data_IF_804717759693
#
_entry.id   IF_804717759693
#
_cell.length_a   1.000
_cell.length_b   1.000
_cell.length_c   1.000
_cell.angle_alpha   90.00
_cell.angle_beta   90.00
_cell.angle_gamma   90.00
#
_symmetry.space_group_name_H-M   'P 1'
#
loop_
_entity.id
_entity.type
_entity.pdbx_description
1 polymer ?
#
# COMPACT_ATOMS: atom_id res chain seq x y z
N UNK A 1 -2.71 -40.61 5.06
CA UNK A 1 -2.72 -39.56 5.02
C UNK A 1 -0.70 -38.97 5.10
N UNK A 2 -0.62 -37.76 4.46
CA UNK A 2 1.02 -37.30 4.23
C UNK A 2 1.25 -36.90 6.11
N UNK A 3 0.40 -37.40 6.71
CA UNK A 3 0.92 -36.75 7.97
C UNK A 3 0.83 -38.07 8.95
N UNK A 4 0.85 -39.24 8.46
CA UNK A 4 0.50 -40.53 9.75
C UNK A 4 1.75 -40.89 10.36
N UNK A 5 1.99 -40.47 11.66
CA UNK A 5 3.01 -40.83 12.31
C UNK A 5 4.26 -39.66 12.54
N UNK A 6 3.58 -38.80 12.37
CA UNK A 6 4.52 -37.15 12.63
C UNK A 6 3.78 -36.79 13.44
N UNK A 7 4.34 -36.28 14.36
CA UNK A 7 4.24 -35.30 15.66
C UNK A 7 3.60 -33.35 14.87
N UNK A 8 3.10 -32.98 15.65
CA UNK A 8 2.88 -31.54 15.31
C UNK A 8 4.54 -30.76 15.17
N UNK A 9 5.87 -30.93 15.76
CA UNK A 9 6.90 -30.66 15.97
C UNK A 9 7.54 -30.90 14.63
N UNK A 10 7.10 -32.44 14.37
CA UNK A 10 8.09 -32.48 13.01
C UNK A 10 7.37 -32.15 11.87
N UNK A 11 6.00 -32.00 11.82
CA UNK A 11 5.85 -31.26 10.70
C UNK A 11 6.07 -29.98 10.56
N UNK A 12 5.88 -28.86 11.74
CA UNK A 12 6.23 -27.67 11.84
C UNK A 12 7.41 -27.68 11.07
N UNK A 13 8.74 -28.53 11.86
CA UNK A 13 10.09 -28.35 11.46
C UNK A 13 10.43 -28.52 10.53
N UNK A 14 9.44 -29.51 9.41
CA UNK A 14 9.77 -29.71 8.02
C UNK A 14 9.01 -28.49 7.11
N UNK A 15 8.10 -27.54 7.62
CA UNK A 15 7.52 -26.79 7.12
C UNK A 15 8.39 -25.79 6.84
N UNK A 16 9.42 -24.94 7.99
CA UNK A 16 10.40 -24.12 8.47
C UNK A 16 11.46 -24.49 7.55
N UNK A 17 12.08 -25.73 7.07
CA UNK A 17 13.03 -26.45 6.27
C UNK A 17 12.63 -26.02 4.86
N UNK A 18 11.26 -26.37 4.56
CA UNK A 18 10.89 -26.16 3.04
C UNK A 18 10.99 -24.69 3.10
N UNK A 19 10.41 -23.62 3.64
CA UNK A 19 10.23 -22.16 3.75
C UNK A 19 11.77 -21.52 3.71
N UNK A 20 12.89 -22.34 4.25
CA UNK A 20 14.20 -22.00 4.53
C UNK A 20 14.60 -21.87 2.85
N UNK A 21 14.31 -22.80 2.49
CA UNK A 21 15.03 -23.43 1.13
C UNK A 21 14.22 -22.63 -0.16
N UNK A 22 12.67 -22.38 0.03
CA UNK A 22 12.51 -21.11 -0.49
C UNK A 22 13.09 -19.69 -0.35
N UNK A 23 13.18 -19.59 0.41
CA UNK A 23 14.25 -18.40 0.90
C UNK A 23 15.78 -18.30 0.70
N UNK A 24 16.27 -18.84 0.43
CA UNK A 24 17.44 -19.31 0.25
C UNK A 24 17.59 -19.05 -1.46
N UNK A 25 16.44 -19.44 -1.94
CA UNK A 25 16.45 -19.64 -3.35
C UNK A 25 16.36 -18.41 -3.78
N UNK A 26 16.02 -17.07 -3.09
CA UNK A 26 15.66 -16.13 -3.28
C UNK A 26 14.21 -15.43 -3.56
N UNK A 27 13.51 -16.19 -3.17
CA UNK A 27 11.65 -16.21 -3.11
C UNK A 27 11.82 -15.93 -1.75
N UNK A 28 10.58 -14.80 -1.12
CA UNK A 28 9.42 -14.96 -0.07
C UNK A 28 8.61 -15.93 0.18
N UNK A 29 9.04 -16.55 1.44
CA UNK A 29 8.11 -17.66 1.19
C UNK A 29 7.03 -17.69 2.39
N UNK A 30 6.01 -18.29 2.31
CA UNK A 30 4.95 -18.00 3.18
C UNK A 30 3.99 -19.42 3.71
N UNK A 31 3.85 -19.80 4.32
CA UNK A 31 2.62 -21.46 4.63
C UNK A 31 1.58 -20.90 4.21
N UNK A 32 0.65 -21.48 3.83
CA UNK A 32 -0.65 -21.68 3.14
C UNK A 32 -1.46 -22.73 3.39
N UNK A 33 -2.65 -22.67 4.12
CA UNK A 33 -2.96 -23.64 4.48
C UNK A 33 -4.73 -23.34 5.33
N UNK A 34 -5.52 -23.97 5.32
CA UNK A 34 -7.26 -23.59 5.86
C UNK A 34 -6.94 -23.56 7.29
N UNK A 35 -7.83 -22.99 8.21
CA UNK A 35 -7.43 -22.42 9.50
C UNK A 35 -7.33 -24.56 10.70
N UNK A 36 -8.39 -25.06 10.37
CA UNK A 36 -8.30 -26.23 11.01
C UNK A 36 -7.20 -26.66 10.83
N UNK A 37 -7.08 -27.27 9.63
CA UNK A 37 -5.40 -27.80 8.86
C UNK A 37 -4.17 -27.70 10.30
N UNK A 38 -4.38 -26.08 9.77
CA UNK A 38 -3.08 -25.55 10.77
C UNK A 38 -3.07 -25.72 12.32
N UNK A 39 -4.41 -25.40 13.17
CA UNK A 39 -4.03 -25.61 14.60
C UNK A 39 -4.42 -26.77 14.64
N UNK A 40 -4.42 -27.57 13.53
CA UNK A 40 -4.88 -29.06 14.13
C UNK A 40 -3.41 -29.97 14.54
N UNK A 41 -2.51 -29.63 13.05
CA UNK A 41 -1.34 -30.19 13.08
C UNK A 41 -0.03 -29.75 13.05
N UNK A 42 -0.31 -28.21 12.92
CA UNK A 42 0.99 -27.28 13.48
C UNK A 42 1.10 -26.80 14.65
N UNK A 43 2.82 -26.26 15.02
CA UNK A 43 2.37 -25.22 16.51
C UNK A 43 2.83 -24.26 15.81
N UNK A 44 1.80 -23.15 16.02
CA UNK A 44 2.13 -21.82 15.00
C UNK A 44 3.25 -20.74 15.62
N UNK A 45 3.32 -20.76 17.00
CA UNK A 45 3.93 -20.19 17.25
C UNK A 45 5.33 -20.04 16.97
N UNK A 46 5.86 -21.37 16.75
CA UNK A 46 7.32 -22.02 15.97
C UNK A 46 7.34 -22.34 14.78
N UNK A 47 6.56 -21.34 13.82
CA UNK A 47 6.15 -21.16 12.41
C UNK A 47 7.59 -19.85 12.51
N UNK A 48 8.54 -20.06 11.58
CA UNK A 48 9.32 -18.34 11.47
C UNK A 48 9.04 -17.54 10.56
N UNK A 49 7.98 -17.95 9.51
CA UNK A 49 7.76 -17.54 8.95
C UNK A 49 6.11 -16.80 8.77
N UNK A 50 6.03 -15.92 7.44
CA UNK A 50 4.77 -15.68 7.42
C UNK A 50 3.59 -16.37 7.03
N UNK A 51 2.20 -16.48 7.70
CA UNK A 51 1.19 -17.29 7.34
C UNK A 51 0.24 -16.65 6.20
N UNK A 52 -0.91 -17.43 5.46
CA UNK A 52 -1.53 -17.15 4.67
C UNK A 52 -2.83 -18.22 5.01
N UNK A 53 -3.34 -17.33 5.46
CA UNK A 53 -4.63 -18.26 5.78
C UNK A 53 -5.93 -18.81 5.79
N UNK A 54 -6.36 -19.73 5.28
CA UNK A 54 -8.02 -19.61 4.32
C UNK A 54 -8.84 -19.95 5.37
N UNK A 55 -10.27 -19.06 5.56
CA UNK A 55 -10.69 -19.04 6.89
C UNK A 55 -12.07 -18.14 5.85
N UNK A 56 -13.61 -18.73 6.09
CA UNK A 56 -14.18 -18.47 5.62
C UNK A 56 -15.96 -18.24 6.25
N UNK A 57 -15.29 -17.51 7.34
CA UNK A 57 -16.58 -17.14 8.62
C UNK A 57 -17.61 -16.44 8.20
N UNK A 58 -18.63 -17.18 8.23
CA UNK A 58 -19.85 -16.60 7.95
C UNK A 58 -20.67 -14.70 7.84
N UNK A 59 -19.64 -14.77 9.27
CA UNK A 59 -19.67 -12.87 9.43
C UNK A 59 -18.49 -12.13 8.70
N UNK A 60 -18.06 -13.08 8.34
CA UNK A 60 -16.78 -12.10 6.95
C UNK A 60 -15.92 -11.53 8.15
N UNK A 61 -16.03 -11.37 8.95
CA UNK A 61 -14.65 -10.94 10.23
C UNK A 61 -13.42 -11.78 10.31
N UNK A 62 -12.26 -11.72 10.00
CA UNK A 62 -11.78 -11.59 10.52
C UNK A 62 -11.15 -12.28 12.05
N UNK A 63 -10.48 -13.39 12.51
CA UNK A 63 -10.29 -13.83 13.59
C UNK A 63 -9.16 -14.55 13.87
N UNK A 64 -8.31 -13.23 14.30
CA UNK A 64 -6.79 -14.06 14.57
C UNK A 64 -6.69 -15.38 15.27
N UNK A 65 -5.34 -15.97 14.83
CA UNK A 65 -5.17 -17.01 15.24
C UNK A 65 -3.66 -16.93 16.27
N UNK A 66 -4.13 -17.10 17.58
CA UNK A 66 -2.86 -16.91 18.40
C UNK A 66 -1.74 -18.00 18.42
N UNK A 67 -0.59 -17.29 18.48
CA UNK A 67 0.94 -17.67 18.17
C UNK A 67 1.10 -17.78 16.52
N UNK A 68 -0.11 -17.50 15.44
CA UNK A 68 0.39 -17.18 14.12
C UNK A 68 1.03 -16.02 13.47
N UNK A 69 2.31 -16.28 12.64
CA UNK A 69 2.45 -15.28 11.97
C UNK A 69 1.48 -14.40 10.91
N UNK A 70 0.20 -14.33 10.98
CA UNK A 70 -0.75 -14.45 9.89
C UNK A 70 -0.93 -13.08 9.32
N UNK A 71 -0.41 -13.13 7.64
CA UNK A 71 0.17 -11.97 7.24
C UNK A 71 -1.20 -11.73 6.22
N UNK A 72 -1.93 -12.85 5.27
CA UNK A 72 -2.63 -12.73 4.45
C UNK A 72 -4.02 -13.50 4.86
N UNK A 73 -5.24 -13.19 4.83
CA UNK A 73 -6.64 -13.91 4.80
C UNK A 73 -6.94 -14.53 3.91
N UNK A 74 -6.95 -15.76 3.22
CA UNK A 74 -8.17 -15.36 2.47
C UNK A 74 -9.59 -15.72 3.04
N UNK A 75 -10.60 -14.76 2.82
CA UNK A 75 -11.82 -14.90 3.16
C UNK A 75 -13.20 -15.46 2.49
N UNK A 76 -12.54 -15.47 1.23
CA UNK A 76 -13.56 -16.37 0.15
C UNK A 76 -13.20 -17.21 -0.95
N UNK A 77 -13.60 -18.50 -1.34
CA UNK A 77 -13.43 -18.49 -2.90
C UNK A 77 -14.67 -18.31 -4.12
N UNK A 78 -15.26 -17.78 -2.96
CA UNK A 78 -16.53 -17.13 -4.41
C UNK A 78 -16.16 -15.89 -4.46
N UNK A 79 -15.34 -15.35 -4.66
CA UNK A 79 -14.93 -13.87 -5.48
C UNK A 79 -15.37 -13.81 -6.71
N UNK A 80 -15.95 -12.44 -7.55
CA UNK A 80 -16.03 -12.66 -8.46
C UNK A 80 -15.17 -10.93 -9.04
N UNK A 81 -14.83 -11.64 -10.07
CA UNK A 81 -14.18 -10.13 -10.66
C UNK A 81 -13.99 -9.71 -11.97
N UNK A 82 -14.60 -8.60 -12.31
CA UNK A 82 -15.38 -8.13 -13.58
C UNK A 82 -14.19 -8.64 -14.87
N UNK A 83 -15.12 -9.40 -15.85
CA UNK A 83 -13.63 -9.78 -16.75
C UNK A 83 -12.73 -10.94 -16.47
N UNK A 84 -12.94 -11.73 -15.38
CA UNK A 84 -12.23 -12.96 -14.79
C UNK A 84 -13.74 -13.95 -14.52
N UNK A 85 -13.83 -15.12 -15.97
CA UNK A 85 -14.68 -16.41 -15.70
C UNK A 85 -14.31 -17.34 -14.38
N UNK A 86 -15.46 -17.36 -13.76
CA UNK A 86 -15.36 -18.23 -12.77
C UNK A 86 -15.34 -17.48 -11.19
N UNK A 87 -15.47 -18.15 -10.14
CA UNK A 87 -15.24 -17.98 -8.87
C UNK A 87 -13.53 -17.90 -8.86
N UNK A 88 -13.13 -16.52 -7.71
CA UNK A 88 -11.75 -16.43 -7.71
C UNK A 88 -12.09 -16.31 -6.21
N UNK A 89 -10.74 -16.71 -5.83
CA UNK A 89 -10.45 -16.06 -4.05
C UNK A 89 -10.51 -14.88 -3.79
N UNK A 90 -10.50 -14.03 -2.84
CA UNK A 90 -10.39 -13.37 -2.27
C UNK A 90 -9.47 -13.06 -0.72
N UNK A 91 -8.35 -12.35 -0.98
CA UNK A 91 -7.44 -12.18 0.39
C UNK A 91 -7.46 -10.43 0.75
N UNK A 92 -7.16 -10.92 1.76
CA UNK A 92 -6.52 -9.55 2.94
C UNK A 92 -5.38 -9.84 3.50
N UNK A 93 -4.30 -9.12 2.53
CA UNK A 93 -3.17 -8.73 3.16
C UNK A 93 -2.82 -7.79 3.93
N UNK A 94 -2.00 -7.65 4.95
CA UNK A 94 -1.61 -6.12 6.12
C UNK A 94 -0.75 -6.22 5.90
N UNK A 95 0.20 -7.18 5.27
CA UNK A 95 1.71 -7.55 4.98
C UNK A 95 1.54 -6.70 3.50
N UNK A 96 2.95 -5.85 3.12
CA UNK A 96 3.66 -5.57 2.02
C UNK A 96 4.51 -6.45 1.21
N UNK A 97 4.65 -7.59 0.32
CA UNK A 97 5.33 -8.24 -0.28
C UNK A 97 5.89 -8.01 -1.76
N UNK A 98 5.63 -6.64 -2.00
CA UNK A 98 6.54 -5.91 -3.44
C UNK A 98 5.79 -6.14 -4.29
N UNK A 99 4.86 -6.67 -4.79
CA UNK A 99 3.76 -6.92 -5.53
C UNK A 99 4.26 -6.94 -7.25
N UNK A 100 5.42 -8.01 -7.10
CA UNK A 100 5.48 -8.49 -8.46
C UNK A 100 4.92 -10.10 -8.84
N UNK A 101 4.99 -10.23 -9.66
CA UNK A 101 4.78 -11.47 -10.58
C UNK A 101 5.51 -12.55 -9.83
N UNK A 102 4.78 -13.28 -8.93
CA UNK A 102 4.82 -15.00 -8.34
C UNK A 102 6.38 -15.33 -8.65
N UNK A 103 5.91 -16.18 -10.10
CA UNK A 103 6.39 -16.80 -11.11
C UNK A 103 8.12 -15.84 -11.43
N UNK A 104 8.24 -15.30 -10.56
CA UNK A 104 9.66 -14.19 -11.15
C UNK A 104 10.67 -14.34 -9.80
N UNK A 105 11.96 -14.63 -9.76
CA UNK A 105 12.66 -14.75 -8.91
C UNK A 105 13.11 -13.21 -7.90
N UNK A 106 12.35 -12.56 -8.00
CA UNK A 106 12.08 -11.04 -7.48
C UNK A 106 11.47 -10.79 -7.12
N UNK A 107 10.17 -11.71 -6.63
CA UNK A 107 9.20 -11.27 -5.84
C UNK A 107 9.31 -10.82 -4.54
N UNK A 108 9.60 -9.86 -3.90
CA UNK A 108 10.32 -9.35 -2.70
C UNK A 108 12.10 -8.59 -3.01
N UNK A 109 12.56 -8.47 -3.75
CA UNK A 109 13.35 -6.88 -3.91
C UNK A 109 13.29 -5.83 -3.73
N UNK A 110 13.59 -5.28 -2.79
CA UNK A 110 13.99 -3.41 -3.05
C UNK A 110 15.00 -3.28 -3.49
N UNK A 111 14.97 -2.15 -4.40
CA UNK A 111 16.03 -2.00 -5.00
C UNK A 111 17.21 -1.29 -4.02
N UNK A 112 17.88 -1.41 -4.17
CA UNK A 112 19.06 -0.94 -2.81
C UNK A 112 18.83 0.38 -3.47
N UNK A 113 18.44 1.73 -2.82
CA UNK A 113 18.67 3.13 -2.54
C UNK A 113 19.52 2.91 -1.11
N UNK A 114 20.49 3.62 -1.16
CA UNK A 114 21.17 4.05 0.33
C UNK A 114 20.87 5.34 1.11
N UNK A 115 20.31 4.72 2.06
CA UNK A 115 19.78 5.33 3.37
C UNK A 115 20.84 5.89 4.15
N UNK A 116 21.45 7.30 3.67
CA UNK A 116 22.75 7.89 4.66
C UNK A 116 21.07 9.10 5.70
N UNK A 117 21.53 8.04 6.35
CA UNK A 117 20.75 8.85 7.91
C UNK A 117 21.99 10.15 8.40
N UNK A 118 21.38 11.54 8.52
CA UNK A 118 21.92 12.55 8.92
C UNK A 118 20.92 12.89 9.80
N UNK A 119 21.57 12.54 11.03
CA UNK A 119 21.79 13.42 12.28
C UNK A 119 22.09 14.10 12.78
N UNK A 120 21.80 15.87 12.63
CA UNK A 120 22.14 16.73 13.17
C UNK A 120 22.78 16.81 14.60
N UNK A 121 23.84 16.83 15.25
CA UNK A 121 24.05 17.61 16.13
C UNK A 121 26.01 17.63 16.34
N UNK A 122 26.38 18.73 16.40
CA UNK A 122 28.21 19.08 17.52
C UNK A 122 28.58 18.68 17.16
N UNK A 123 29.92 19.79 17.16
CA UNK A 123 31.32 19.80 17.21
C UNK A 123 32.26 19.47 16.09
N UNK A 124 33.31 20.67 16.11
CA UNK A 124 34.99 20.94 15.64
C UNK A 124 35.50 19.76 16.34
N UNK A 125 36.55 19.57 15.18
CA UNK A 125 37.93 19.73 14.99
C UNK A 125 38.67 19.28 13.60
N UNK A 126 39.28 20.21 12.80
CA UNK A 126 40.88 19.69 12.51
C UNK A 126 41.39 18.72 11.96
N UNK A 127 41.69 17.88 11.09
CA UNK A 127 43.48 17.82 10.50
C UNK A 127 43.45 17.35 9.20
N UNK A 128 44.02 17.53 8.02
CA UNK A 128 45.10 17.34 7.28
C UNK A 128 44.97 15.88 6.76
N UNK A 129 44.94 15.64 5.42
CA UNK A 129 45.94 15.39 4.68
C UNK A 129 45.95 14.00 4.12
N UNK A 130 46.45 13.27 2.77
CA UNK A 130 47.38 13.84 1.45
C UNK A 130 46.95 13.45 0.19
N UNK A 131 46.68 13.26 -0.93
CA UNK A 131 47.56 13.43 -1.63
C UNK A 131 47.91 11.88 -2.87
N UNK A 132 47.51 11.60 -3.72
CA UNK A 132 48.16 12.01 -5.01
C UNK A 132 47.71 11.85 -6.50
N UNK A 133 47.42 12.80 -7.23
CA UNK A 133 48.61 12.35 -8.62
C UNK A 133 48.56 11.04 -9.08
N UNK A 134 48.36 10.77 -10.43
CA UNK A 134 49.12 11.12 -11.52
C UNK A 134 48.13 11.29 -12.87
N UNK A 135 48.44 12.02 -13.80
CA UNK A 135 47.89 12.17 -15.05
C UNK A 135 49.07 11.69 -16.40
N UNK A 136 48.92 11.17 -17.42
CA UNK A 136 49.67 11.21 -18.39
C UNK A 136 48.41 11.49 -20.15
N UNK A 137 48.82 12.54 -20.43
CA UNK A 137 48.14 13.06 -21.88
C UNK A 137 48.87 12.24 -23.17
N UNK A 138 48.35 12.61 -24.76
CA UNK A 138 48.62 12.27 -25.87
C UNK A 138 47.25 12.73 -26.66
N UNK A 139 47.69 13.77 -27.58
CA UNK A 139 46.96 14.57 -28.78
C UNK A 139 47.54 13.79 -30.40
N UNK A 140 46.60 13.97 -30.90
CA UNK A 140 47.25 14.02 -32.30
C UNK A 140 45.85 13.38 -33.34
N UNK A 141 45.77 14.65 -34.28
CA UNK A 141 44.73 14.49 -35.40
C UNK A 141 45.53 13.79 -36.61
N UNK A 142 44.59 13.35 -37.90
CA UNK A 142 44.83 12.96 -39.23
C UNK A 142 43.86 12.57 -39.84
N UNK A 143 43.27 13.31 -41.27
CA UNK A 143 42.26 13.08 -41.64
C UNK A 143 42.25 11.87 -43.17
N UNK A 144 41.36 11.58 -43.21
CA UNK A 144 40.66 11.35 -44.67
C UNK A 144 40.05 9.97 -45.31
N UNK A 145 38.49 10.05 -45.52
CA UNK A 145 38.38 8.85 -46.08
C UNK A 145 36.54 8.91 -45.86
N UNK A 146 35.88 9.65 -47.13
CA UNK A 146 34.81 9.68 -46.94
C UNK A 146 33.99 8.63 -47.65
N UNK A 147 33.24 7.91 -46.55
CA UNK A 147 31.54 7.37 -46.67
C UNK A 147 30.37 7.76 -45.77
N UNK A 148 29.61 8.49 -46.60
CA UNK A 148 28.53 9.02 -46.52
C UNK A 148 27.62 7.63 -46.42
N UNK A 149 27.24 7.20 -45.46
CA UNK A 149 25.97 6.06 -44.92
C UNK A 149 25.30 6.73 -44.01
N UNK A 150 23.87 7.41 -44.14
CA UNK A 150 23.36 8.11 -42.78
C UNK A 150 22.86 6.71 -41.93
N UNK A 151 22.25 7.53 -40.63
CA UNK A 151 22.10 6.77 -39.16
C UNK A 151 23.88 6.84 -38.72
N UNK A 152 23.40 8.31 -37.48
CA UNK A 152 24.73 8.52 -36.18
C UNK A 152 24.01 7.56 -35.42
N UNK A 153 24.72 7.11 -34.49
CA UNK A 153 25.04 6.55 -33.28
C UNK A 153 23.89 6.61 -31.84
N UNK A 154 22.80 5.90 -31.96
CA UNK A 154 21.91 5.84 -30.33
C UNK A 154 20.81 6.92 -30.57
N UNK A 155 20.09 7.63 -31.10
CA UNK A 155 18.89 7.18 -29.90
C UNK A 155 18.92 6.28 -28.81
N UNK A 156 19.44 6.16 -27.71
CA UNK A 156 18.73 5.37 -26.43
C UNK A 156 17.19 6.60 -26.67
N UNK A 157 16.27 5.59 -26.99
CA UNK A 157 14.80 5.70 -26.67
C UNK A 157 14.71 6.14 -25.10
N UNK A 158 14.55 7.71 -24.64
CA UNK A 158 14.50 8.12 -23.55
C UNK A 158 13.71 7.04 -22.60
N UNK A 159 13.89 6.10 -21.32
CA UNK A 159 13.16 5.18 -20.48
C UNK A 159 11.92 6.21 -20.67
N UNK A 160 10.90 5.45 -20.92
CA UNK A 160 9.81 6.37 -20.37
C UNK A 160 9.60 6.35 -18.91
N UNK A 161 9.68 6.83 -18.57
CA UNK A 161 9.51 7.18 -16.99
C UNK A 161 7.74 7.06 -16.45
N UNK A 162 7.62 6.40 -15.89
CA UNK A 162 6.09 6.06 -14.91
C UNK A 162 6.55 6.93 -13.81
N UNK A 163 5.94 7.71 -12.96
CA UNK A 163 5.72 8.35 -11.77
C UNK A 163 5.76 9.33 -11.25
N UNK A 164 5.21 9.86 -10.48
CA UNK A 164 5.95 11.43 -9.86
C UNK A 164 6.46 12.32 -10.07
N UNK A 165 6.02 13.34 -11.22
CA UNK A 165 7.01 14.65 -11.39
C UNK A 165 6.41 15.85 -10.28
N UNK A 166 7.22 16.47 -9.67
CA UNK A 166 7.11 18.16 -9.28
C UNK A 166 7.45 18.94 -10.16
N UNK A 167 6.06 19.80 -11.01
CA UNK A 167 6.20 20.68 -12.22
C UNK A 167 6.76 22.08 -11.45
N UNK A 168 6.71 22.80 -10.37
CA UNK A 168 7.01 23.66 -9.55
C UNK A 168 7.05 23.07 -8.16
N UNK A 169 7.36 23.57 -6.90
CA UNK A 169 6.63 23.55 -5.54
C UNK A 169 5.87 23.27 -5.61
N UNK A 170 5.61 22.23 -4.26
CA UNK A 170 3.92 21.66 -4.06
C UNK A 170 3.07 21.63 -5.32
N UNK A 171 3.21 21.47 -7.13
CA UNK A 171 2.90 21.29 -7.86
C UNK A 171 3.48 19.60 -8.46
N UNK A 172 2.16 18.23 -8.02
CA UNK A 172 3.00 17.32 -8.39
C UNK A 172 1.95 16.70 -9.69
N UNK A 173 2.15 15.66 -10.85
CA UNK A 173 1.95 15.49 -11.76
C UNK A 173 2.48 14.13 -11.50
N UNK A 174 1.48 12.69 -12.16
CA UNK A 174 1.43 11.54 -12.39
C UNK A 174 1.90 11.27 -14.06
N UNK A 175 2.95 10.61 -14.10
CA UNK A 175 3.43 10.42 -15.30
C UNK A 175 3.17 8.91 -15.76
N UNK A 176 2.65 9.01 -16.90
CA UNK A 176 2.64 7.54 -17.21
C UNK A 176 3.05 7.62 -19.31
N UNK A 177 3.62 6.84 -19.55
CA UNK A 177 4.13 6.76 -21.15
C UNK A 177 4.75 8.05 -21.40
N UNK A 178 5.38 8.88 -20.66
CA UNK A 178 5.61 10.36 -21.04
C UNK A 178 4.62 11.46 -21.30
N UNK A 179 3.39 10.80 -20.54
CA UNK A 179 2.18 11.74 -20.63
C UNK A 179 1.09 11.97 -18.76
N UNK A 180 1.17 13.24 -18.82
CA UNK A 180 0.63 13.53 -17.49
C UNK A 180 -1.00 12.90 -17.45
N UNK A 181 -1.06 12.11 -16.09
CA UNK A 181 -2.35 11.60 -16.44
C UNK A 181 -3.10 12.45 -15.53
N UNK A 182 -4.81 12.28 -15.95
CA UNK A 182 -5.97 13.16 -15.84
C UNK A 182 -6.97 12.12 -14.90
N UNK A 183 -7.80 13.13 -14.12
CA UNK A 183 -8.62 11.97 -13.11
C UNK A 183 -8.47 11.58 -12.01
N UNK A 184 -9.16 10.26 -11.34
CA UNK A 184 -8.68 9.19 -10.24
C UNK A 184 -7.30 8.32 -10.83
N UNK A 185 -6.31 8.42 -9.97
CA UNK A 185 -5.32 7.46 -10.49
C UNK A 185 -4.77 7.05 -9.12
N UNK A 186 -4.88 5.33 -9.17
CA UNK A 186 -4.20 5.08 -8.57
C UNK A 186 -2.47 4.42 -8.47
N UNK A 187 -1.94 4.85 -6.94
CA UNK A 187 0.11 4.79 -7.23
C UNK A 187 0.00 3.84 -6.05
N UNK A 188 0.35 3.11 -5.99
CA UNK A 188 0.77 2.44 -4.86
C UNK A 188 -0.23 1.82 -3.91
N UNK A 189 -1.56 1.92 -4.93
CA UNK A 189 -2.57 1.31 -3.38
C UNK A 189 -3.36 2.22 -3.11
N UNK A 190 -3.14 3.34 -3.21
CA UNK A 190 -3.54 5.05 -2.93
C UNK A 190 -4.10 5.58 -4.22
N UNK A 191 -5.93 5.91 -3.84
CA UNK A 191 -5.96 6.76 -4.99
C UNK A 191 -5.85 8.11 -4.78
N UNK A 192 -5.47 9.22 -6.05
CA UNK A 192 -5.16 10.70 -5.69
C UNK A 192 -5.78 10.87 -6.92
N UNK A 193 -5.93 12.14 -6.83
CA UNK A 193 -7.29 13.17 -7.96
C UNK A 193 -6.36 13.75 -8.76
N UNK A 194 -6.22 14.11 -10.12
CA UNK A 194 -5.21 14.48 -10.99
C UNK A 194 -6.29 15.76 -11.33
N UNK A 195 -6.13 17.16 -11.90
CA UNK A 195 -7.08 18.23 -12.76
C UNK A 195 -6.92 17.79 -13.94
N UNK A 196 -7.99 18.55 -15.13
CA UNK A 196 -7.54 18.35 -16.11
C UNK A 196 -5.76 18.73 -16.81
N UNK A 197 -5.02 19.31 -16.12
CA UNK A 197 -3.89 19.81 -16.70
C UNK A 197 -3.05 19.01 -16.00
N UNK A 198 -3.46 17.63 -15.26
CA UNK A 198 -2.82 16.23 -14.68
C UNK A 198 -1.98 16.88 -13.83
N UNK A 199 -2.37 17.81 -12.92
CA UNK A 199 -1.89 18.31 -11.21
C UNK A 199 -2.91 17.99 -10.84
N UNK A 200 -2.31 17.23 -9.16
CA UNK A 200 -2.68 16.50 -8.23
C UNK A 200 -3.09 17.52 -7.21
N UNK A 201 -4.16 17.30 -6.93
CA UNK A 201 -5.24 17.78 -5.57
C UNK A 201 -5.11 17.19 -4.83
N UNK A 202 -5.75 18.53 -3.40
CA UNK A 202 -5.26 18.20 -2.30
C UNK A 202 -6.84 18.72 -1.55
N UNK A 203 -7.18 18.33 -0.36
CA UNK A 203 -8.30 19.01 0.27
C UNK A 203 -9.65 18.51 0.04
N UNK A 204 -10.94 19.10 0.34
CA UNK A 204 -12.14 18.34 -0.51
C UNK A 204 -12.55 18.44 -1.91
N UNK A 205 -12.78 16.88 -2.33
CA UNK A 205 -13.15 17.31 -3.66
C UNK A 205 -14.83 16.29 -4.31
N UNK A 206 -15.22 17.28 -4.67
CA UNK A 206 -16.67 17.18 -5.33
C UNK A 206 -16.26 16.35 -6.61
N UNK A 207 -16.94 15.06 -7.00
CA UNK A 207 -17.26 14.31 -7.87
C UNK A 207 -17.93 13.29 -8.02
N UNK A 208 -18.45 13.42 -9.56
CA UNK A 208 -19.94 12.36 -9.45
C UNK A 208 -20.80 12.46 -8.56
N UNK A 209 -20.95 13.65 -8.29
CA UNK A 209 -22.17 14.03 -7.25
C UNK A 209 -22.02 13.44 -5.67
N UNK A 210 -20.56 13.24 -5.52
CA UNK A 210 -20.11 12.63 -4.23
C UNK A 210 -19.01 13.54 -3.58
N UNK A 211 -18.83 14.07 -2.21
CA UNK A 211 -17.65 14.42 -1.76
C UNK A 211 -16.69 13.33 -1.20
N UNK A 212 -15.44 13.34 -1.42
CA UNK A 212 -13.79 13.00 -1.07
C UNK A 212 -13.21 13.80 -0.71
N UNK A 213 -12.33 13.48 0.46
CA UNK A 213 -11.22 14.18 0.86
C UNK A 213 -9.89 14.09 0.35
N UNK A 214 -9.11 14.77 -0.19
CA UNK A 214 -7.39 14.13 -0.27
C UNK A 214 -6.59 14.99 0.97
N UNK A 215 -6.22 13.87 1.45
CA UNK A 215 -4.68 14.42 2.25
C UNK A 215 -3.99 15.29 1.99
N UNK A 216 -3.47 16.24 2.46
CA UNK A 216 -1.69 16.91 2.21
C UNK A 216 -1.16 15.86 1.14
N UNK A 217 -0.88 14.73 1.62
CA UNK A 217 0.21 13.98 0.57
C UNK A 217 -0.58 13.73 -0.97
N UNK A 218 -1.89 14.13 -0.90
CA UNK A 218 -2.62 13.89 -2.40
C UNK A 218 -3.79 12.48 -2.41
N UNK A 219 -3.28 11.69 -1.51
CA UNK A 219 -4.08 10.75 -0.79
C UNK A 219 -5.32 10.75 -0.53
N UNK A 220 -6.36 9.88 -0.91
CA UNK A 220 -7.90 10.10 -0.79
C UNK A 220 -8.14 9.09 0.62
N UNK A 221 -8.58 10.14 1.02
CA UNK A 221 -8.96 9.64 3.01
C UNK A 221 -10.27 8.74 3.03
N UNK A 222 -10.13 7.74 3.42
CA UNK A 222 -10.83 6.91 4.66
C UNK A 222 -11.35 6.76 6.02
N UNK A 223 -12.39 6.07 6.11
CA UNK A 223 -12.37 6.23 7.83
C UNK A 223 -13.07 7.66 8.56
N UNK A 224 -12.92 7.81 9.95
CA UNK A 224 -12.74 9.35 10.46
C UNK A 224 -11.55 9.87 10.04
N UNK A 225 -11.81 10.94 9.53
CA UNK A 225 -11.44 12.62 9.18
C UNK A 225 -11.34 13.61 9.77
N UNK A 226 -10.48 14.00 10.67
CA UNK A 226 -10.56 15.47 11.50
C UNK A 226 -9.78 16.77 10.61
N UNK A 227 -11.14 17.22 10.20
CA UNK A 227 -10.78 18.96 8.99
C UNK A 227 -11.01 19.97 10.17
N UNK A 228 -10.34 20.68 10.09
CA UNK A 228 -10.77 22.26 10.71
C UNK A 228 -11.11 21.86 11.68
N UNK A 229 -11.03 20.69 12.64
CA UNK A 229 -11.94 20.85 14.09
C UNK A 229 -12.93 20.17 14.07
N UNK A 230 -13.15 19.65 12.86
CA UNK A 230 -14.96 18.75 12.29
C UNK A 230 -14.93 17.38 11.84
N UNK A 231 -14.98 16.45 12.34
CA UNK A 231 -15.16 15.41 12.25
C UNK A 231 -15.91 14.64 10.82
N UNK A 232 -15.60 13.87 10.15
CA UNK A 232 -16.35 13.53 8.68
C UNK A 232 -15.71 12.30 9.07
N UNK A 233 -17.09 11.49 8.38
CA UNK A 233 -16.99 9.62 8.37
C UNK A 233 -16.19 9.97 6.64
N UNK A 234 -15.59 9.09 5.97
CA UNK A 234 -15.54 8.53 4.62
C UNK A 234 -15.85 7.00 4.38
N UNK A 235 -16.32 6.72 3.44
CA UNK A 235 -16.50 5.23 3.35
C UNK A 235 -14.91 4.64 2.81
N UNK A 236 -15.02 3.19 2.39
CA UNK A 236 -13.66 2.79 1.96
C UNK A 236 -13.59 2.74 0.72
N UNK A 237 -14.58 3.65 -0.03
CA UNK A 237 -14.66 4.57 -1.66
C UNK A 237 -14.35 5.45 -1.41
N UNK A 238 -13.65 6.15 -0.12
CA UNK A 238 -13.60 7.52 0.02
C UNK A 238 -14.77 8.39 -0.24
N UNK A 239 -16.09 7.88 -0.57
CA UNK A 239 -17.04 8.85 -0.55
C UNK A 239 -17.66 9.00 0.86
N UNK A 240 -17.64 10.53 1.54
CA UNK A 240 -18.09 11.05 2.34
C UNK A 240 -19.71 11.12 2.81
N UNK A 241 -19.87 10.44 3.73
CA UNK A 241 -21.10 9.93 3.96
C UNK A 241 -22.07 11.20 5.35
N UNK A 242 -22.83 10.78 5.16
CA UNK A 242 -23.93 11.61 5.67
C UNK A 242 -25.29 10.80 6.37
N UNK A 243 -25.85 11.64 7.76
CA UNK A 243 -26.86 11.29 8.50
C UNK A 243 -26.57 9.88 9.55
N UNK A 244 -27.55 8.84 10.26
CA UNK A 244 -27.06 7.90 10.71
C UNK A 244 -25.95 7.10 10.34
N UNK A 245 -25.20 6.73 11.10
CA UNK A 245 -24.02 5.77 11.09
C UNK A 245 -23.84 4.76 11.64
N UNK A 246 -23.77 3.82 12.21
CA UNK A 246 -23.69 2.97 12.67
C UNK A 246 -21.87 2.16 12.78
N UNK A 247 -20.99 2.82 13.34
CA UNK A 247 -19.89 2.39 13.59
C UNK A 247 -18.88 1.97 14.83
N UNK A 248 -17.88 1.01 14.37
CA UNK A 248 -17.81 0.52 16.32
C UNK A 248 -18.53 0.05 17.31
N UNK A 249 -19.87 -0.11 17.12
CA UNK A 249 -21.05 -0.38 18.01
C UNK A 249 -21.40 0.75 18.56
N UNK A 250 -21.24 1.82 17.98
CA UNK A 250 -21.82 3.45 18.43
C UNK A 250 -22.08 4.24 17.05
N UNK A 251 -23.74 4.19 17.46
CA UNK A 251 -24.23 5.51 16.29
C UNK A 251 -23.45 6.64 16.78
N UNK A 252 -23.46 7.25 15.46
CA UNK A 252 -22.99 8.57 15.10
C UNK A 252 -24.04 9.40 14.31
N UNK A 253 -24.15 10.69 13.68
CA UNK A 253 -25.01 11.59 13.29
C UNK A 253 -24.15 12.35 12.59
N UNK A 254 -23.72 12.12 10.99
CA UNK A 254 -23.27 13.10 10.26
C UNK A 254 -24.14 14.06 9.52
N UNK A 255 -24.31 15.43 9.96
CA UNK A 255 -25.05 16.60 9.36
C UNK A 255 -25.08 16.55 7.64
N UNK A 256 -26.10 17.11 7.11
CA UNK A 256 -25.96 17.45 5.53
C UNK A 256 -24.55 17.88 5.17
N UNK A 257 -23.62 18.83 5.96
CA UNK A 257 -23.12 19.14 5.51
C UNK A 257 -21.34 17.97 5.75
N UNK A 258 -22.18 16.69 6.10
CA UNK A 258 -21.05 15.96 6.40
C UNK A 258 -20.45 15.92 7.97
N UNK A 259 -20.46 17.05 8.62
CA UNK A 259 -19.93 17.19 9.75
C UNK A 259 -20.75 16.32 10.99
N UNK A 260 -19.87 15.35 11.92
CA UNK A 260 -20.23 14.95 12.80
C UNK A 260 -21.19 15.70 14.22
N UNK A 261 -21.78 15.52 14.61
CA UNK A 261 -22.41 15.89 15.70
C UNK A 261 -21.31 15.36 16.72
N UNK A 262 -21.43 16.19 17.59
CA UNK A 262 -20.54 16.10 19.28
C UNK A 262 -20.94 16.55 20.17
N UNK A 263 -21.33 16.46 21.35
CA UNK A 263 -21.31 17.52 22.51
C UNK A 263 -22.39 18.00 22.72
N UNK A 264 -23.60 17.58 21.80
CA UNK A 264 -24.91 18.36 22.01
C UNK A 264 -26.18 17.60 21.91
N UNK A 265 -27.40 18.56 22.01
CA UNK A 265 -28.65 17.70 21.35
C UNK A 265 -29.14 18.26 20.24
N UNK A 266 -29.93 17.33 19.26
CA UNK A 266 -30.62 17.93 18.38
C UNK A 266 -31.69 16.88 18.13
N UNK A 267 -32.79 17.23 17.32
CA UNK A 267 -33.91 17.16 16.85
C UNK A 267 -33.77 16.59 15.61
N UNK A 268 -33.92 15.30 15.10
CA UNK A 268 -34.08 14.59 14.09
C UNK A 268 -34.82 13.74 13.58
N UNK A 269 -36.08 14.36 12.66
CA UNK A 269 -37.48 13.42 12.65
C UNK A 269 -38.08 13.80 13.54
N UNK A 270 -38.30 15.12 14.43
CA UNK A 270 -38.85 15.11 15.79
C UNK A 270 -38.83 14.48 17.02
N UNK A 271 -37.84 13.81 16.22
CA UNK A 271 -37.17 13.36 17.94
C UNK A 271 -35.54 13.73 18.70
N UNK A 272 -35.76 14.13 20.08
CA UNK A 272 -34.24 14.97 20.27
C UNK A 272 -33.80 13.76 20.32
N UNK A 273 -32.19 13.46 19.94
CA UNK A 273 -31.08 12.88 20.44
C UNK A 273 -30.43 13.48 21.31
N UNK A 274 -29.38 12.88 22.01
CA UNK A 274 -28.41 13.53 22.65
C UNK A 274 -26.94 12.70 22.05
N UNK A 275 -25.65 13.75 21.75
CA UNK A 275 -24.58 12.99 21.42
C UNK A 275 -23.77 13.43 22.64
N UNK A 276 -22.59 12.43 22.58
CA UNK A 276 -21.24 12.53 23.88
C UNK A 276 -20.29 13.33 23.09
N UNK A 277 -18.79 13.77 23.70
CA UNK A 277 -18.06 14.56 23.52
C UNK A 277 -17.15 13.57 22.46
N UNK A 278 -17.37 12.21 21.94
CA UNK A 278 -17.37 11.61 21.14
C UNK A 278 -17.98 11.47 20.08
N UNK A 279 -18.88 11.75 19.69
CA UNK A 279 -20.48 12.25 18.97
C UNK A 279 -20.88 10.85 18.85
N UNK A 280 -20.91 9.95 19.71
CA UNK A 280 -21.46 8.87 19.86
C UNK A 280 -22.77 9.11 20.53
N UNK A 281 -23.95 9.04 19.86
CA UNK A 281 -25.43 8.93 20.26
C UNK A 281 -25.86 7.92 21.55
N UNK A 282 -26.59 8.94 23.03
CA UNK A 282 -26.72 8.50 24.07
C UNK A 282 -28.16 7.97 24.07
N UNK A 283 -28.31 6.51 24.02
CA UNK A 283 -30.00 6.21 24.24
C UNK A 283 -30.64 6.94 25.69
#
# INVERSE_FOLDING_TARGET
>A
MLSEGLSKDDLTDMINAYCKKVEDAGFIPMVYANRTWLTKYMNLSKISYDVWFAAYPENRVYVPVGGSKTTIWQSSEKGVVKGIKGQVTTEFSWKVYGGGNPSQKNAGKRSSGSNSVSTSSGTSQKTSGNTEKTSTTGSGNGVDGTVVSGEGPGKEAASIENGWVQTVPGQWKYMENGKATTGWKQVNGLWYFMDARGIMQTGWLFQNNLWYYLKDSGAMAVNWQNVNGKWYWLNQDGAMRTGWKFINNLWYYMEESGAMLENTSRTINGVEYRFDANGAWMP
#
